data_IF_578476493034
#
_entry.id   IF_578476493034
#
_cell.length_a   1.000
_cell.length_b   1.000
_cell.length_c   1.000
_cell.angle_alpha   90.00
_cell.angle_beta   90.00
_cell.angle_gamma   90.00
#
_symmetry.space_group_name_H-M   'P 1'
#
loop_
_entity.id
_entity.type
_entity.pdbx_description
1 polymer ?
#
# COMPACT_ATOMS: atom_id res chain seq x y z
N UNK A 1 10.03 -10.90 15.62
CA UNK A 1 11.04 -9.85 14.81
C UNK A 1 12.14 -9.60 15.98
N UNK A 2 13.14 -9.13 15.92
CA UNK A 2 13.94 -8.64 16.40
C UNK A 2 14.08 -6.93 16.03
N UNK A 3 13.02 -6.40 16.90
CA UNK A 3 13.27 -4.68 16.19
C UNK A 3 13.87 -4.16 16.63
N UNK A 4 14.63 -3.01 15.82
CA UNK A 4 16.09 -2.41 15.89
C UNK A 4 15.48 -2.02 17.34
N UNK A 5 16.71 -1.82 18.43
CA UNK A 5 16.78 -0.47 19.05
C UNK A 5 17.09 0.60 18.35
N UNK A 6 16.42 1.71 18.83
CA UNK A 6 16.07 2.97 18.48
C UNK A 6 17.88 3.44 18.33
N UNK A 7 17.92 3.96 16.56
CA UNK A 7 18.53 4.10 16.23
C UNK A 7 19.99 3.17 15.41
N UNK A 8 19.23 1.82 15.61
CA UNK A 8 20.25 0.69 15.23
C UNK A 8 20.13 0.78 13.61
N UNK A 9 21.45 0.05 13.03
CA UNK A 9 21.28 -0.09 11.40
C UNK A 9 20.29 -1.25 11.04
N UNK A 10 19.64 -1.47 9.74
CA UNK A 10 18.65 -1.98 9.07
C UNK A 10 19.41 -2.57 8.10
N UNK A 11 18.72 -3.65 7.59
CA UNK A 11 18.79 -4.41 6.06
C UNK A 11 19.48 -5.73 6.11
N UNK A 12 19.72 -6.36 5.31
CA UNK A 12 20.19 -7.63 4.92
C UNK A 12 21.28 -7.71 6.24
N UNK A 13 20.81 -8.89 6.87
CA UNK A 13 21.24 -9.45 8.09
C UNK A 13 21.17 -9.16 8.94
N UNK A 14 20.32 -7.96 8.92
CA UNK A 14 20.30 -7.21 10.58
C UNK A 14 18.93 -7.25 10.83
N UNK A 15 18.27 -6.68 12.12
CA UNK A 15 16.95 -6.43 12.43
C UNK A 15 15.87 -5.47 11.51
N UNK A 16 14.95 -6.18 11.46
CA UNK A 16 14.01 -5.30 10.25
C UNK A 16 13.70 -4.06 10.75
N UNK A 17 13.72 -2.97 9.92
CA UNK A 17 13.06 -1.95 10.33
C UNK A 17 11.87 -1.21 9.88
N UNK A 18 11.39 -1.93 8.49
CA UNK A 18 9.99 -1.41 8.00
C UNK A 18 9.02 -2.60 8.42
N UNK A 19 7.88 -1.96 8.27
CA UNK A 19 6.18 -2.40 8.43
C UNK A 19 6.22 -2.86 10.80
N UNK A 20 7.10 -2.30 11.02
CA UNK A 20 6.97 -1.57 12.65
C UNK A 20 6.08 -1.50 12.97
N UNK A 21 4.70 -1.48 14.41
CA UNK A 21 3.79 -1.78 14.55
C UNK A 21 3.77 -1.16 15.84
N UNK A 22 2.94 -0.29 16.37
CA UNK A 22 3.18 0.71 17.43
C UNK A 22 3.12 2.23 17.39
N UNK A 23 2.65 2.57 17.91
CA UNK A 23 3.09 4.00 17.69
C UNK A 23 4.52 4.18 18.51
N UNK A 24 5.38 4.39 17.74
CA UNK A 24 6.18 5.85 17.64
C UNK A 24 5.33 6.44 17.60
N UNK A 25 4.64 7.66 18.10
CA UNK A 25 4.30 8.75 17.41
C UNK A 25 4.60 10.34 17.79
N UNK A 26 5.87 9.35 17.18
CA UNK A 26 7.59 10.68 17.22
C UNK A 26 7.51 10.92 15.68
N UNK A 27 7.60 12.69 15.90
CA UNK A 27 7.67 13.62 14.84
C UNK A 27 9.05 12.93 14.22
N UNK A 28 8.98 13.03 12.76
CA UNK A 28 9.86 12.46 11.77
C UNK A 28 10.69 11.35 11.08
N UNK A 29 11.56 11.27 10.04
CA UNK A 29 11.51 10.14 8.80
C UNK A 29 11.12 8.64 9.36
N UNK A 30 10.98 8.36 11.31
CA UNK A 30 10.82 6.90 11.33
C UNK A 30 8.82 6.70 11.97
N UNK A 31 7.96 7.56 11.72
CA UNK A 31 6.76 7.67 12.40
C UNK A 31 6.11 7.04 11.58
N UNK A 32 5.35 6.32 12.02
CA UNK A 32 4.24 5.24 11.43
C UNK A 32 3.18 5.56 11.42
N UNK A 33 2.58 7.27 11.84
CA UNK A 33 1.82 7.93 11.81
C UNK A 33 1.14 8.44 10.60
N UNK A 34 0.04 8.12 10.29
CA UNK A 34 -0.75 8.51 8.63
C UNK A 34 -0.61 10.30 8.77
N UNK A 35 0.01 10.78 7.83
CA UNK A 35 -0.08 12.33 7.42
C UNK A 35 -1.44 13.11 7.67
N UNK A 36 -1.38 14.43 8.44
CA UNK A 36 -2.26 14.51 8.80
C UNK A 36 -3.31 15.02 7.09
N UNK A 37 -2.81 15.50 6.18
CA UNK A 37 -3.63 15.31 5.08
C UNK A 37 -4.67 14.57 4.68
N UNK A 38 -4.14 13.25 4.63
CA UNK A 38 -4.40 11.76 4.76
C UNK A 38 -5.08 11.18 6.11
N UNK A 39 -5.20 12.34 7.03
CA UNK A 39 -5.79 11.17 8.37
C UNK A 39 -7.15 10.75 7.91
N UNK A 40 -7.43 8.98 8.11
CA UNK A 40 -8.63 8.56 8.24
C UNK A 40 -9.60 9.21 9.09
N UNK A 41 -11.19 9.50 8.03
CA UNK A 41 -12.37 10.20 8.06
C UNK A 41 -12.61 8.63 9.67
N UNK A 42 -13.88 9.07 10.05
CA UNK A 42 -14.56 8.55 11.31
C UNK A 42 -15.47 7.26 10.12
N UNK A 43 -15.48 6.55 10.72
CA UNK A 43 -16.03 5.33 10.22
C UNK A 43 -15.11 4.52 9.13
N UNK A 44 -13.89 4.93 8.53
CA UNK A 44 -13.08 4.28 7.60
C UNK A 44 -11.90 3.22 8.31
N UNK A 45 -12.20 2.20 7.75
CA UNK A 45 -11.25 0.76 8.00
C UNK A 45 -9.79 1.09 8.13
N UNK A 46 -9.20 1.66 9.08
CA UNK A 46 -7.86 0.86 8.88
C UNK A 46 -6.64 -0.24 9.75
N UNK A 47 -6.53 -0.63 8.71
CA UNK A 47 -5.61 -1.95 8.52
C UNK A 47 -4.21 -1.66 9.07
N UNK A 48 -4.00 -2.09 10.41
CA UNK A 48 -2.48 -2.29 10.53
C UNK A 48 -1.70 -3.58 10.11
N UNK A 49 -0.96 -3.04 9.25
CA UNK A 49 -0.02 -4.03 8.82
C UNK A 49 0.99 -4.31 9.30
N UNK A 50 1.58 -5.60 9.15
CA UNK A 50 3.07 -5.99 9.81
C UNK A 50 4.01 -6.74 8.50
N UNK A 51 3.43 -6.47 7.56
CA UNK A 51 4.30 -7.12 6.21
C UNK A 51 3.62 -5.96 4.87
N UNK A 52 4.86 -6.60 3.81
CA UNK A 52 4.58 -5.24 2.74
C UNK A 52 3.05 -5.72 2.07
N UNK A 53 2.75 -7.09 1.81
CA UNK A 53 1.68 -7.33 1.21
C UNK A 53 0.33 -7.15 2.61
N UNK A 54 0.27 -6.03 2.58
CA UNK A 54 -1.42 -5.85 3.15
C UNK A 54 -2.35 -7.01 3.76
N UNK A 55 -2.55 -7.56 3.02
CA UNK A 55 -3.27 -9.18 3.14
C UNK A 55 -2.62 -9.92 3.80
N UNK A 56 -1.02 -10.44 4.33
CA UNK A 56 -0.51 -11.13 4.70
C UNK A 56 -0.50 -10.50 6.22
N UNK A 57 -1.65 -11.18 7.26
CA UNK A 57 -1.99 -11.62 8.36
C UNK A 57 -2.50 -10.37 9.14
N UNK A 58 -3.64 -10.34 8.25
CA UNK A 58 -4.61 -9.09 8.19
C UNK A 58 -5.88 -9.43 8.55
N UNK A 59 -6.80 -8.57 8.79
CA UNK A 59 -8.14 -8.79 8.33
C UNK A 59 -9.31 -8.03 7.13
N UNK A 60 -8.03 -7.33 6.48
CA UNK A 60 -8.40 -7.16 5.16
C UNK A 60 -8.98 -7.46 3.79
N UNK A 61 -8.81 -8.97 3.95
CA UNK A 61 -9.41 -10.15 2.90
C UNK A 61 -10.80 -9.76 3.38
N UNK A 62 -11.59 -10.25 5.10
CA UNK A 62 -12.36 -10.71 5.53
C UNK A 62 -13.40 -9.68 5.02
N UNK A 63 -12.75 -8.10 5.44
CA UNK A 63 -13.35 -7.19 5.35
C UNK A 63 -14.16 -6.67 4.21
N UNK A 64 -12.95 -7.22 3.00
CA UNK A 64 -13.64 -6.81 1.60
C UNK A 64 -14.43 -7.60 1.16
N UNK A 65 -14.35 -8.95 1.29
CA UNK A 65 -15.39 -10.16 1.13
C UNK A 65 -16.87 -9.41 2.04
N UNK A 66 -16.75 -8.89 2.84
CA UNK A 66 -18.03 -8.72 3.71
C UNK A 66 -18.76 -7.83 3.36
N UNK A 67 -17.95 -6.91 2.53
CA UNK A 67 -18.67 -5.56 1.95
C UNK A 67 -18.80 -5.88 0.38
N UNK A 68 -18.51 -7.45 0.12
CA UNK A 68 -18.84 -7.47 -1.18
C UNK A 68 -17.83 -7.17 -2.47
N UNK A 69 -16.81 -6.52 -2.05
CA UNK A 69 -16.04 -5.28 -2.91
C UNK A 69 -14.86 -7.30 -3.79
N UNK A 70 -15.25 -6.67 -5.28
CA UNK A 70 -14.59 -6.88 -5.79
C UNK A 70 -13.17 -6.34 -6.89
N UNK A 71 -13.62 -4.96 -6.64
CA UNK A 71 -12.56 -3.62 -7.41
C UNK A 71 -11.53 -3.31 -6.23
N UNK A 72 -10.36 -2.88 -6.81
CA UNK A 72 -9.53 -2.22 -5.67
C UNK A 72 -9.15 -1.04 -6.14
N UNK A 73 -9.12 0.08 -6.04
CA UNK A 73 -8.44 1.47 -5.92
C UNK A 73 -7.12 1.44 -5.93
N UNK A 74 -5.70 1.42 -5.88
CA UNK A 74 -4.60 1.13 -5.45
C UNK A 74 -3.39 2.53 -5.32
N UNK A 75 -3.30 3.36 -4.34
CA UNK A 75 -2.06 4.33 -4.17
C UNK A 75 -1.48 4.02 -2.87
N UNK A 76 -0.31 4.78 -2.54
CA UNK A 76 0.19 4.58 -1.92
C UNK A 76 2.00 4.74 -1.86
N UNK A 77 3.06 4.29 -1.14
CA UNK A 77 4.16 4.11 -1.09
C UNK A 77 4.80 2.87 -0.72
N UNK A 78 5.76 2.39 -1.00
CA UNK A 78 6.62 2.53 -1.93
C UNK A 78 6.12 1.41 -3.19
N UNK A 79 6.33 2.17 -4.55
CA UNK A 79 5.57 1.69 -5.40
C UNK A 79 6.05 0.07 -5.94
N UNK A 80 7.57 -0.44 -5.72
CA UNK A 80 8.27 -1.52 -6.13
C UNK A 80 8.13 -2.47 -4.68
N UNK A 81 7.93 -2.27 -3.87
CA UNK A 81 7.66 -2.80 -2.17
C UNK A 81 6.59 -3.17 -1.96
N UNK A 82 5.85 -1.91 -1.05
CA UNK A 82 4.48 -1.88 -0.46
C UNK A 82 3.60 -2.63 -1.55
N UNK A 83 3.58 -2.01 -2.42
CA UNK A 83 2.55 -1.60 -3.41
C UNK A 83 2.41 -2.87 -4.30
N UNK A 84 3.58 -3.37 -5.00
CA UNK A 84 4.01 -4.14 -5.96
C UNK A 84 3.21 -5.19 -5.18
N UNK A 85 3.35 -5.67 -3.85
CA UNK A 85 3.23 -6.78 -2.88
C UNK A 85 1.90 -6.70 -2.60
N UNK A 86 1.21 -5.98 -2.49
CA UNK A 86 -0.15 -5.98 -2.44
C UNK A 86 -1.01 -5.77 -3.94
N UNK A 87 -0.72 -5.56 -4.77
CA UNK A 87 -0.89 -5.80 -6.07
C UNK A 87 -1.53 -7.05 -6.75
N UNK A 88 -0.25 -7.20 -6.10
CA UNK A 88 -0.02 -9.28 -6.85
C UNK A 88 -0.60 -10.10 -5.97
N UNK A 89 -0.66 -9.50 -4.55
CA UNK A 89 -1.57 -10.24 -4.02
C UNK A 89 -2.97 -9.81 -3.79
N UNK A 90 -3.35 -9.10 -4.16
CA UNK A 90 -4.63 -8.63 -4.76
C UNK A 90 -5.28 -9.72 -6.24
N UNK A 91 -4.57 -9.42 -6.74
CA UNK A 91 -4.78 -9.53 -8.39
C UNK A 91 -4.69 -11.73 -8.51
N UNK A 92 -3.80 -12.28 -7.60
CA UNK A 92 -3.88 -13.84 -6.82
C UNK A 92 -5.41 -14.34 -5.99
N UNK A 93 -6.01 -13.31 -5.59
CA UNK A 93 -6.96 -13.20 -5.16
C UNK A 93 -8.22 -13.00 -6.00
N UNK A 94 -8.06 -13.08 -7.13
CA UNK A 94 -8.77 -12.33 -8.38
C UNK A 94 -9.96 -11.12 -7.85
N UNK A 95 -9.14 -9.97 -7.20
CA UNK A 95 -9.56 -8.50 -7.14
C UNK A 95 -9.12 -7.58 -8.35
N UNK A 96 -10.29 -7.15 -8.96
CA UNK A 96 -9.81 -6.27 -10.09
C UNK A 96 -9.01 -5.29 -9.86
N UNK A 97 -7.81 -5.07 -9.75
CA UNK A 97 -7.02 -4.29 -9.50
C UNK A 97 -6.86 -2.68 -10.36
N UNK A 98 -7.07 -1.47 -9.72
CA UNK A 98 -6.94 -0.38 -10.72
C UNK A 98 -5.78 0.94 -10.13
N UNK A 99 -4.39 0.58 -10.84
CA UNK A 99 -3.73 1.14 -10.04
C UNK A 99 -3.42 2.89 -10.80
N UNK A 100 -3.50 3.53 -9.35
CA UNK A 100 -3.40 4.71 -9.95
C UNK A 100 -1.88 5.38 -10.36
N UNK A 101 -0.97 5.63 -11.57
CA UNK A 101 -0.05 5.43 -11.62
C UNK A 101 0.88 6.92 -10.99
N UNK A 102 -0.27 7.82 -10.99
CA UNK A 102 0.48 9.37 -10.55
C UNK A 102 0.12 9.59 -8.54
N UNK A 103 -0.82 8.67 -8.32
CA UNK A 103 -1.17 8.51 -7.21
C UNK A 103 0.30 7.56 -6.21
N UNK A 104 1.21 7.03 -6.64
CA UNK A 104 2.44 6.18 -6.03
C UNK A 104 3.38 6.67 -6.31
N UNK A 105 4.46 6.42 -5.26
CA UNK A 105 6.11 6.52 -5.77
C UNK A 105 6.92 5.78 -5.12
N UNK A 106 8.32 5.37 -5.84
CA UNK A 106 9.04 4.86 -5.41
C UNK A 106 10.62 5.68 -4.98
N UNK A 107 11.44 5.39 -3.98
CA UNK A 107 12.76 5.84 -4.21
C UNK A 107 13.46 6.05 -5.51
N UNK A 108 13.39 5.47 -6.59
CA UNK A 108 14.19 5.38 -8.03
C UNK A 108 12.99 5.36 -8.93
N UNK A 109 13.16 5.90 -10.17
CA UNK A 109 12.01 6.18 -11.25
C UNK A 109 11.98 5.22 -11.74
N UNK A 110 13.10 4.48 -12.01
CA UNK A 110 12.95 3.63 -13.04
C UNK A 110 12.21 1.76 -12.37
N UNK A 111 12.44 2.24 -11.06
CA UNK A 111 11.54 0.75 -10.56
C UNK A 111 9.95 1.06 -10.40
N UNK A 112 10.18 2.31 -10.24
CA UNK A 112 8.09 2.83 -10.80
C UNK A 112 7.76 2.54 -11.76
N UNK A 113 8.46 3.19 -13.05
CA UNK A 113 8.17 2.40 -13.97
C UNK A 113 7.84 1.15 -14.68
N UNK A 114 8.75 0.03 -14.26
CA UNK A 114 9.28 -1.45 -13.96
C UNK A 114 7.81 -2.15 -13.93
N UNK A 115 7.19 -1.28 -12.73
CA UNK A 115 6.18 -2.01 -11.79
C UNK A 115 5.17 -1.34 -13.00
N UNK A 116 4.99 -0.46 -12.89
CA UNK A 116 3.76 -0.16 -14.52
C UNK A 116 3.81 -1.02 -15.64
N UNK A 117 5.08 -1.35 -16.28
CA UNK A 117 5.09 -2.17 -17.06
C UNK A 117 4.87 -3.50 -16.86
N UNK A 118 5.17 -3.90 -15.87
CA UNK A 118 4.79 -5.33 -15.35
C UNK A 118 3.63 -5.56 -15.04
N UNK A 119 2.55 -4.66 -14.47
CA UNK A 119 0.99 -4.07 -13.86
C UNK A 119 0.37 -4.41 -15.28
N UNK A 120 0.20 -3.14 -16.15
CA UNK A 120 -0.50 -3.06 -17.01
C UNK A 120 -1.09 -4.72 -17.64
N UNK A 121 -0.57 -5.55 -18.65
CA UNK A 121 -0.47 -6.63 -18.89
C UNK A 121 -1.97 -7.35 -18.32
N UNK A 122 -1.44 -8.26 -17.07
CA UNK A 122 -1.86 -8.99 -16.43
C UNK A 122 -2.64 -8.33 -14.62
N UNK A 123 -1.82 -7.72 -14.27
CA UNK A 123 -2.41 -7.47 -12.77
C UNK A 123 -3.08 -6.19 -12.64
N UNK A 124 -2.81 -4.82 -13.30
CA UNK A 124 -4.14 -3.90 -12.91
C UNK A 124 -4.28 -2.95 -14.19
N UNK A 125 -5.23 -2.73 -14.37
CA UNK A 125 -5.51 -1.56 -15.00
C UNK A 125 -5.08 0.23 -14.58
N UNK A 126 -3.90 0.89 -15.25
CA UNK A 126 -3.55 1.69 -14.83
C UNK A 126 -4.47 2.73 -15.30
N UNK A 127 -4.67 3.71 -14.55
CA UNK A 127 -5.22 5.26 -14.85
C UNK A 127 -4.19 6.35 -13.72
N UNK A 128 -4.39 7.51 -14.07
CA UNK A 128 -4.38 8.67 -14.13
C UNK A 128 -5.33 9.30 -12.63
N UNK A 129 -4.83 10.11 -11.85
CA UNK A 129 -5.47 10.23 -10.52
C UNK A 129 -7.23 11.11 -11.47
N UNK A 130 -6.92 11.47 -12.15
CA UNK A 130 -8.41 12.72 -13.13
C UNK A 130 -8.99 11.15 -13.63
N UNK A 131 -8.54 10.28 -13.98
CA UNK A 131 -9.58 9.70 -14.79
C UNK A 131 -10.44 8.56 -13.50
N UNK A 132 -9.78 8.36 -12.46
CA UNK A 132 -10.48 7.69 -11.13
C UNK A 132 -11.31 8.69 -10.75
N UNK A 133 -11.19 9.62 -10.53
CA UNK A 133 -12.09 11.06 -10.20
C UNK A 133 -13.61 11.08 -10.83
N UNK A 134 -12.89 11.44 -12.39
CA UNK A 134 -14.16 11.36 -13.46
C UNK A 134 -14.94 9.77 -13.43
N UNK A 135 -14.95 8.86 -13.36
CA UNK A 135 -15.79 7.94 -12.98
C UNK A 135 -16.37 7.55 -11.57
N UNK A 136 -15.64 7.98 -11.19
CA UNK A 136 -16.64 8.25 -9.47
C UNK A 136 -17.63 8.93 -9.55
N UNK A 137 -17.78 10.14 -10.11
CA UNK A 137 -18.46 11.19 -9.93
C UNK A 137 -19.86 10.50 -10.03
N UNK A 138 -20.65 10.71 -9.49
CA UNK A 138 -22.14 10.57 -9.68
C UNK A 138 -22.66 10.99 -10.68
N UNK A 139 -23.23 10.23 -11.68
CA UNK A 139 -23.89 10.36 -12.83
C UNK A 139 -25.64 11.12 -12.23
#
# INVERSE_FOLDING_TARGET
ATRPRGGAETGYGRPAGSCLIGSNPGTGAESSATIDALAPRDGELVIQAHAYDKFYGTPLELALRTWGIDRLIVTGVTTDICVNSTILAAANRNYRVIAVSDGMAAIHDHLHQACLDIWRNKFARLVRTDDVLAEMAPG
#
